data_IF_143195121422
#
_entry.id   IF_143195121422
#
_cell.length_a   1.000
_cell.length_b   1.000
_cell.length_c   1.000
_cell.angle_alpha   90.00
_cell.angle_beta   90.00
_cell.angle_gamma   90.00
#
_symmetry.space_group_name_H-M   'P 1'
#
loop_
_entity.id
_entity.type
_entity.pdbx_description
1 polymer ?
#
# COMPACT_ATOMS: atom_id res chain seq x y z
N UNK A 1 -38.72 -7.05 15.23
CA UNK A 1 -37.00 -6.67 15.88
C UNK A 1 -36.16 -7.78 15.91
N UNK A 2 -34.68 -7.06 14.87
CA UNK A 2 -34.01 -7.93 15.00
C UNK A 2 -33.11 -8.57 16.33
N UNK A 3 -32.74 -10.26 16.38
CA UNK A 3 -32.39 -10.64 17.46
C UNK A 3 -31.03 -10.45 17.56
N UNK A 4 -30.72 -9.16 18.48
CA UNK A 4 -29.24 -9.33 18.45
C UNK A 4 -28.65 -9.01 19.68
N UNK A 5 -27.32 -9.92 19.67
CA UNK A 5 -27.07 -10.11 21.07
C UNK A 5 -25.75 -10.08 20.79
N UNK A 6 -24.07 -9.20 21.50
CA UNK A 6 -23.34 -8.70 21.86
C UNK A 6 -22.84 -9.74 23.01
N UNK A 7 -21.68 -11.03 22.73
CA UNK A 7 -20.78 -11.58 23.45
C UNK A 7 -19.67 -10.18 24.35
N UNK A 8 -19.31 -10.16 25.47
CA UNK A 8 -19.12 -9.23 25.68
C UNK A 8 -17.89 -9.59 27.43
N UNK A 9 -16.96 -9.01 27.39
CA UNK A 9 -16.09 -9.03 28.44
C UNK A 9 -16.42 -7.46 29.40
N UNK A 10 -15.91 -7.62 30.82
CA UNK A 10 -16.66 -6.57 31.24
C UNK A 10 -14.78 -5.01 31.39
N UNK A 11 -13.84 -5.65 30.53
CA UNK A 11 -12.43 -5.15 30.28
C UNK A 11 -12.21 -4.83 29.00
N UNK A 12 -13.96 -4.78 27.80
CA UNK A 12 -12.88 -4.85 26.77
C UNK A 12 -13.67 -3.60 26.13
N UNK A 13 -12.62 -2.65 25.71
CA UNK A 13 -12.48 -1.73 25.07
C UNK A 13 -13.39 -1.89 23.71
N UNK A 14 -13.37 -2.79 22.64
CA UNK A 14 -14.19 -2.71 21.86
C UNK A 14 -15.57 -3.06 21.58
N UNK A 15 -15.74 -4.10 22.74
CA UNK A 15 -17.50 -4.22 23.47
C UNK A 15 -18.32 -3.07 23.33
N UNK A 16 -17.59 -2.40 24.30
CA UNK A 16 -17.71 -0.99 24.98
C UNK A 16 -18.63 -0.15 23.49
N UNK A 17 -17.13 -0.09 22.48
CA UNK A 17 -17.65 1.16 20.67
C UNK A 17 -18.84 0.20 19.98
N UNK A 18 -19.13 -1.42 20.02
CA UNK A 18 -20.17 -2.11 19.52
C UNK A 18 -21.36 -1.46 20.77
N UNK A 19 -21.08 -1.54 21.71
CA UNK A 19 -22.65 -1.29 22.51
C UNK A 19 -22.72 0.02 22.38
N UNK A 20 -21.64 1.14 22.02
CA UNK A 20 -21.96 2.52 21.99
C UNK A 20 -22.69 2.81 20.74
N UNK A 21 -22.13 2.22 19.18
CA UNK A 21 -22.95 2.20 18.31
C UNK A 21 -24.40 2.02 17.98
N UNK A 22 -24.56 0.57 18.51
CA UNK A 22 -25.80 0.17 18.54
C UNK A 22 -26.80 1.40 19.44
N UNK A 23 -26.68 1.65 20.87
CA UNK A 23 -27.49 3.16 21.49
C UNK A 23 -26.83 4.05 20.32
N UNK A 24 -26.49 4.48 19.60
CA UNK A 24 -26.12 5.86 18.97
C UNK A 24 -27.27 5.85 17.80
N UNK A 25 -27.83 4.60 17.28
CA UNK A 25 -28.69 4.23 16.16
C UNK A 25 -29.78 3.52 16.24
N UNK A 26 -30.06 3.81 18.00
CA UNK A 26 -31.64 3.51 18.74
C UNK A 26 -31.64 1.92 18.24
N UNK A 27 -30.60 1.04 17.92
CA UNK A 27 -30.99 -0.19 18.09
C UNK A 27 -30.85 -1.12 19.12
N UNK A 28 -31.81 -1.98 19.62
CA UNK A 28 -31.92 -2.96 20.92
C UNK A 28 -31.05 -3.94 21.14
N UNK A 29 -30.37 -4.14 21.73
CA UNK A 29 -29.70 -5.26 21.94
C UNK A 29 -29.76 -6.20 23.28
N UNK A 30 -29.38 -7.89 23.08
CA UNK A 30 -29.35 -8.42 24.31
C UNK A 30 -27.13 -8.21 24.98
N UNK A 31 -26.73 -8.11 25.81
CA UNK A 31 -25.12 -8.44 26.40
C UNK A 31 -25.34 -9.65 26.63
N UNK A 32 -24.49 -10.18 26.88
CA UNK A 32 -24.00 -11.79 27.47
C UNK A 32 -22.36 -11.54 27.83
N UNK A 33 -22.20 -11.36 29.32
CA UNK A 33 -20.82 -11.24 29.43
C UNK A 33 -20.14 -12.31 29.71
N UNK A 34 -19.39 -13.05 28.91
CA UNK A 34 -18.87 -14.44 28.90
C UNK A 34 -17.68 -14.83 29.48
N UNK A 35 -16.83 -13.20 29.99
CA UNK A 35 -15.87 -13.08 31.39
C UNK A 35 -16.49 -13.81 32.53
N UNK A 36 -18.10 -13.90 32.83
CA UNK A 36 -18.55 -14.49 34.09
C UNK A 36 -18.70 -16.00 34.16
N UNK A 37 -18.49 -16.10 35.45
CA UNK A 37 -18.48 -17.86 35.45
C UNK A 37 -19.66 -18.54 35.38
N UNK A 38 -21.03 -17.87 35.71
CA UNK A 38 -22.13 -18.23 35.41
C UNK A 38 -22.40 -17.83 33.52
N UNK A 39 -22.00 -17.52 33.05
CA UNK A 39 -21.89 -17.71 31.21
C UNK A 39 -21.35 -18.76 30.48
N UNK A 40 -20.33 -19.74 31.08
CA UNK A 40 -19.73 -20.65 30.47
C UNK A 40 -20.27 -20.89 29.59
N UNK A 41 -21.15 -21.71 29.35
CA UNK A 41 -22.26 -21.96 27.95
C UNK A 41 -22.10 -21.60 27.16
N UNK A 42 -22.46 -20.06 27.28
CA UNK A 42 -22.71 -18.98 26.45
C UNK A 42 -21.60 -18.55 25.82
N UNK A 43 -20.19 -18.73 26.58
CA UNK A 43 -18.98 -18.56 25.76
C UNK A 43 -18.54 -19.97 25.21
N UNK A 44 -18.82 -20.87 25.41
CA UNK A 44 -18.45 -21.90 24.30
C UNK A 44 -19.54 -22.03 23.14
N UNK A 45 -20.47 -21.07 23.28
CA UNK A 45 -21.43 -21.13 21.99
C UNK A 45 -21.06 -20.24 21.18
N UNK A 46 -20.45 -19.16 21.68
CA UNK A 46 -19.84 -18.19 21.14
C UNK A 46 -18.31 -18.68 20.27
N UNK A 47 -17.85 -18.99 21.17
CA UNK A 47 -16.93 -19.87 20.09
C UNK A 47 -17.05 -20.83 19.27
N UNK A 48 -18.56 -21.71 19.39
CA UNK A 48 -18.96 -22.78 18.42
C UNK A 48 -19.47 -21.98 17.31
N UNK A 49 -19.98 -20.44 17.30
CA UNK A 49 -20.63 -20.01 16.22
C UNK A 49 -19.65 -19.38 15.86
N UNK A 50 -18.69 -18.83 16.08
CA UNK A 50 -17.62 -17.83 15.42
C UNK A 50 -16.18 -17.96 15.51
N UNK A 51 -16.30 -19.44 15.75
CA UNK A 51 -14.47 -19.82 15.58
C UNK A 51 -13.86 -18.91 16.47
N UNK A 52 -14.50 -17.98 17.20
CA UNK A 52 -13.59 -17.25 18.18
C UNK A 52 -13.31 -17.58 19.56
N UNK A 53 -12.36 -16.37 20.27
CA UNK A 53 -12.16 -17.18 21.67
C UNK A 53 -12.30 -15.97 22.07
N UNK A 54 -12.05 -14.69 21.73
CA UNK A 54 -12.00 -13.53 21.99
C UNK A 54 -13.62 -12.51 21.76
N UNK A 55 -13.57 -11.31 22.84
CA UNK A 55 -14.97 -10.65 22.33
C UNK A 55 -14.52 -9.31 21.75
N UNK A 56 -15.46 -8.38 21.51
CA UNK A 56 -16.70 -8.70 20.79
C UNK A 56 -16.97 -9.87 19.95
N UNK A 57 -17.98 -10.10 19.64
CA UNK A 57 -18.86 -11.14 18.81
C UNK A 57 -20.48 -10.38 19.13
N UNK A 58 -20.76 -9.67 17.80
CA UNK A 58 -22.01 -10.12 17.72
C UNK A 58 -22.75 -10.71 17.19
N UNK A 59 -24.40 -10.98 17.36
CA UNK A 59 -24.80 -11.83 16.37
C UNK A 59 -26.26 -11.04 16.22
N UNK A 60 -26.53 -11.01 14.76
CA UNK A 60 -27.64 -10.37 14.38
C UNK A 60 -28.35 -11.48 13.59
N UNK A 61 -29.68 -12.20 13.68
CA UNK A 61 -30.56 -12.63 12.96
C UNK A 61 -29.77 -14.24 12.74
N UNK A 62 -28.76 -14.60 13.15
CA UNK A 62 -27.90 -15.72 12.73
C UNK A 62 -26.78 -15.59 12.13
N UNK A 63 -26.43 -14.38 11.74
CA UNK A 63 -25.16 -13.71 11.26
C UNK A 63 -24.18 -13.40 12.45
N UNK A 64 -22.80 -13.63 11.89
CA UNK A 64 -21.85 -13.53 13.01
C UNK A 64 -20.84 -12.74 12.81
N UNK A 65 -20.48 -11.38 13.25
CA UNK A 65 -19.66 -10.27 13.23
C UNK A 65 -18.78 -10.07 14.14
N UNK A 66 -17.45 -10.63 14.06
CA UNK A 66 -16.01 -10.23 14.68
C UNK A 66 -15.91 -8.86 14.92
N UNK A 67 -15.79 -9.14 16.02
CA UNK A 67 -14.66 -7.22 16.42
C UNK A 67 -16.02 -5.76 16.56
N UNK A 68 -15.54 -4.93 16.20
CA UNK A 68 -16.48 -3.94 16.18
C UNK A 68 -16.53 -3.39 14.72
N UNK A 69 -17.26 -3.62 14.05
CA UNK A 69 -17.04 -3.69 12.44
C UNK A 69 -18.65 -2.28 12.00
N UNK A 70 -18.03 -1.37 11.63
CA UNK A 70 -19.03 -0.47 11.55
C UNK A 70 -19.59 -0.81 10.17
N UNK A 71 -18.54 -0.95 8.94
CA UNK A 71 -19.37 -1.31 7.60
C UNK A 71 -20.40 -2.47 7.62
N UNK A 72 -19.87 -3.75 8.12
CA UNK A 72 -20.77 -4.20 8.01
C UNK A 72 -21.93 -4.73 8.99
N UNK A 73 -21.90 -3.84 10.12
CA UNK A 73 -23.39 -3.02 10.75
C UNK A 73 -24.17 -2.15 10.24
N UNK A 74 -23.58 -1.02 9.20
CA UNK A 74 -24.27 -0.11 8.18
C UNK A 74 -25.06 -0.92 7.58
N UNK A 75 -24.27 -2.18 6.13
CA UNK A 75 -24.89 -2.86 5.60
C UNK A 75 -25.95 -3.87 6.38
N UNK A 76 -25.53 -4.35 7.20
CA UNK A 76 -26.83 -4.98 7.60
C UNK A 76 -28.13 -4.45 8.42
N UNK A 77 -28.02 -3.43 8.35
CA UNK A 77 -28.76 -2.29 9.24
C UNK A 77 -29.88 -1.85 7.94
N UNK A 78 -28.89 -1.67 6.76
CA UNK A 78 -29.40 -0.63 5.71
C UNK A 78 -29.29 0.78 5.80
N UNK A 79 -28.11 1.02 6.69
CA UNK A 79 -28.09 2.39 7.36
C UNK A 79 -26.56 3.24 5.85
N UNK A 80 -27.59 3.56 4.86
CA UNK A 80 -26.34 4.29 3.82
C UNK A 80 -25.80 5.41 4.68
N UNK A 81 -23.91 5.31 4.53
CA UNK A 81 -23.38 5.99 4.77
C UNK A 81 -23.52 7.56 3.92
N UNK A 82 -24.34 7.89 3.76
CA UNK A 82 -24.43 9.25 3.23
C UNK A 82 -23.11 10.18 3.49
N UNK A 83 -22.21 10.34 1.85
CA UNK A 83 -20.98 11.26 1.99
C UNK A 83 -20.45 11.62 3.49
N UNK A 84 -19.99 11.41 4.42
CA UNK A 84 -19.69 11.67 5.78
C UNK A 84 -18.72 12.76 5.38
N UNK A 85 -18.37 13.05 6.98
CA UNK A 85 -17.89 14.18 7.47
C UNK A 85 -16.81 13.36 8.32
N UNK A 86 -15.64 13.24 7.89
CA UNK A 86 -14.97 12.81 8.88
C UNK A 86 -13.72 13.72 8.97
N UNK A 87 -13.28 13.35 10.40
CA UNK A 87 -11.80 14.61 10.80
C UNK A 87 -10.55 14.14 10.02
N UNK A 88 -10.94 12.78 9.59
CA UNK A 88 -9.29 12.50 8.60
C UNK A 88 -9.90 11.85 7.22
N UNK A 89 -9.47 12.23 6.25
CA UNK A 89 -9.39 11.15 5.22
C UNK A 89 -7.95 10.31 4.73
N UNK A 90 -8.03 9.30 4.60
CA UNK A 90 -6.84 8.53 4.05
C UNK A 90 -6.80 8.09 2.59
N UNK A 91 -6.11 8.60 1.60
CA UNK A 91 -6.15 8.60 0.16
C UNK A 91 -5.13 7.59 -0.18
N UNK A 92 -5.41 5.92 -0.30
CA UNK A 92 -4.88 4.88 -0.28
C UNK A 92 -4.46 4.37 0.38
N UNK A 93 -4.54 2.44 0.44
CA UNK A 93 -4.15 1.72 1.62
C UNK A 93 -3.57 0.85 1.48
N UNK A 94 -2.17 1.54 0.68
CA UNK A 94 -0.83 0.51 0.97
C UNK A 94 -0.20 0.33 2.09
N UNK A 95 1.14 0.17 2.61
CA UNK A 95 1.45 -0.24 4.11
C UNK A 95 1.66 1.44 4.53
N UNK A 96 1.68 2.66 3.79
CA UNK A 96 1.59 3.90 4.48
C UNK A 96 0.36 4.56 5.13
N UNK A 97 -0.70 4.19 4.32
CA UNK A 97 -2.33 4.18 4.43
C UNK A 97 -2.64 3.72 5.53
N UNK A 98 -2.81 2.19 5.39
CA UNK A 98 -2.81 0.93 6.83
C UNK A 98 -2.61 1.40 7.82
N UNK A 99 -1.02 1.99 8.00
CA UNK A 99 -0.32 2.12 9.30
C UNK A 99 -0.99 3.70 10.05
N UNK A 100 -1.28 4.33 8.59
CA UNK A 100 -1.96 5.74 9.00
C UNK A 100 -3.02 5.31 10.05
N UNK A 101 -3.93 4.62 9.15
CA UNK A 101 -5.14 4.08 9.58
C UNK A 101 -5.32 3.79 11.34
N UNK A 102 -4.59 2.75 11.42
CA UNK A 102 -4.24 2.30 12.95
C UNK A 102 -4.11 3.45 13.85
N UNK A 103 -3.22 4.30 13.07
CA UNK A 103 -2.58 4.98 14.34
C UNK A 103 -3.70 6.39 14.54
N UNK A 104 -4.94 6.90 13.82
CA UNK A 104 -5.89 7.48 13.55
C UNK A 104 -6.81 7.39 14.51
N UNK A 105 -7.38 5.66 14.58
CA UNK A 105 -8.27 5.31 14.96
C UNK A 105 -7.92 5.13 16.57
N UNK A 106 -6.71 4.53 16.82
CA UNK A 106 -5.93 4.94 18.27
C UNK A 106 -6.04 5.94 18.72
N UNK A 107 -6.36 7.23 17.99
CA UNK A 107 -6.40 8.56 18.45
C UNK A 107 -8.02 9.22 18.48
N UNK A 108 -8.91 8.16 18.15
CA UNK A 108 -10.60 8.45 18.42
C UNK A 108 -11.25 9.32 17.25
N UNK A 109 -9.96 9.25 16.05
CA UNK A 109 -10.43 10.17 15.16
C UNK A 109 -11.35 9.42 13.74
N UNK A 110 -12.28 10.06 13.44
CA UNK A 110 -13.80 9.55 12.34
C UNK A 110 -12.66 9.39 11.39
N UNK A 111 -12.23 8.69 11.05
CA UNK A 111 -11.31 7.79 9.43
C UNK A 111 -12.16 7.30 8.14
N UNK A 112 -11.85 7.81 7.13
CA UNK A 112 -11.84 6.96 6.02
C UNK A 112 -10.82 6.85 5.60
N UNK A 113 -10.36 5.69 4.47
CA UNK A 113 -9.45 5.16 3.87
C UNK A 113 -10.03 4.97 2.43
N UNK A 114 -9.70 5.84 1.40
CA UNK A 114 -10.04 5.51 0.05
C UNK A 114 -9.32 4.95 -0.79
N UNK A 115 -9.23 3.87 -1.20
CA UNK A 115 -8.37 3.19 -2.29
C UNK A 115 -9.13 2.34 -3.43
N UNK A 116 -8.17 2.29 -4.56
CA UNK A 116 -8.46 1.15 -5.79
C UNK A 116 -8.89 -0.30 -5.10
N UNK A 117 -7.30 0.07 -4.66
CA UNK A 117 -7.27 -1.69 -3.79
C UNK A 117 -6.66 -1.91 -2.34
N UNK A 118 -6.94 -3.03 -1.43
CA UNK A 118 -6.04 -2.88 -0.07
C UNK A 118 -4.68 -3.61 -0.47
N UNK A 119 -3.79 -3.09 0.22
CA UNK A 119 -2.13 -3.50 -0.08
C UNK A 119 -1.11 -3.39 -0.74
N UNK A 120 -1.75 -2.28 -1.92
CA UNK A 120 -1.37 -1.43 -3.19
C UNK A 120 -0.05 -2.92 -3.82
N UNK A 121 0.81 -2.38 -4.25
CA UNK A 121 1.88 -2.70 -4.44
C UNK A 121 2.52 -4.08 -4.11
N UNK A 122 2.55 -3.97 -2.43
CA UNK A 122 3.14 -4.50 -1.67
C UNK A 122 2.55 -6.26 -2.03
N UNK A 123 1.56 -6.08 -2.71
CA UNK A 123 0.76 -7.37 -2.54
C UNK A 123 1.33 -8.22 -3.74
N UNK A 124 1.93 -7.59 -4.18
CA UNK A 124 3.19 -8.36 -6.22
C UNK A 124 4.10 -8.71 -5.23
N UNK A 125 4.78 -8.66 -4.05
CA UNK A 125 5.81 -9.34 -4.03
C UNK A 125 5.78 -10.78 -3.37
N UNK A 126 6.50 -11.42 -4.51
CA UNK A 126 6.71 -12.96 -3.84
C UNK A 126 6.64 -13.27 -2.45
N UNK A 127 8.00 -12.65 -1.85
CA UNK A 127 9.04 -13.16 -1.12
C UNK A 127 9.68 -11.48 -0.67
N UNK A 128 9.19 -11.14 1.09
CA UNK A 128 9.59 -9.89 1.60
C UNK A 128 10.34 -10.95 3.11
N UNK A 129 11.45 -10.57 2.68
CA UNK A 129 12.89 -11.00 3.77
C UNK A 129 13.49 -10.03 4.56
N UNK A 130 12.88 -7.79 4.42
CA UNK A 130 13.88 -6.91 5.16
C UNK A 130 12.47 -6.38 5.89
N UNK A 131 10.91 -7.23 6.00
CA UNK A 131 10.03 -6.09 7.18
C UNK A 131 10.75 -7.46 8.28
N UNK A 132 11.26 -6.28 9.46
CA UNK A 132 11.43 -6.74 10.62
C UNK A 132 10.29 -7.27 11.30
N UNK A 133 10.06 -8.85 12.23
CA UNK A 133 9.11 -9.60 12.49
C UNK A 133 9.42 -10.68 12.06
N UNK A 134 9.34 -10.97 10.85
CA UNK A 134 9.40 -11.88 9.46
C UNK A 134 10.34 -12.26 8.78
N UNK A 135 11.26 -13.55 8.87
CA UNK A 135 11.75 -13.94 8.40
C UNK A 135 11.89 -14.38 6.94
N UNK A 136 11.01 -14.53 5.95
CA UNK A 136 10.12 -14.18 5.31
C UNK A 136 8.68 -14.33 5.22
N UNK A 137 7.81 -13.26 4.30
CA UNK A 137 6.33 -13.32 4.43
C UNK A 137 5.91 -13.17 3.03
N UNK A 138 5.41 -13.57 2.24
CA UNK A 138 4.42 -12.97 1.09
C UNK A 138 4.20 -11.48 0.80
N UNK A 139 4.36 -11.47 0.10
CA UNK A 139 3.76 -9.88 -0.07
C UNK A 139 1.81 -9.54 0.62
N UNK A 140 1.13 -10.30 -0.34
CA UNK A 140 0.01 -10.63 0.16
C UNK A 140 -0.46 -11.34 1.59
N UNK A 141 0.18 -11.86 2.46
CA UNK A 141 0.11 -12.73 3.56
C UNK A 141 0.54 -11.15 4.50
N UNK A 142 1.18 -10.45 4.19
CA UNK A 142 1.88 -9.40 4.90
C UNK A 142 0.52 -7.87 4.91
N UNK A 143 -0.02 -8.02 3.86
CA UNK A 143 -1.01 -6.74 3.45
C UNK A 143 -2.27 -7.32 4.30
N UNK A 144 -2.55 -8.69 4.59
CA UNK A 144 -3.89 -9.33 4.86
C UNK A 144 -3.59 -9.06 6.54
N UNK A 145 -2.60 -8.95 6.90
CA UNK A 145 -2.14 -8.95 8.66
C UNK A 145 -2.79 -7.56 8.43
N UNK A 146 -2.11 -6.49 8.05
CA UNK A 146 -2.12 -5.06 8.15
C UNK A 146 -3.59 -4.96 7.87
N UNK A 147 -4.40 -5.28 6.96
CA UNK A 147 -5.55 -5.16 6.57
C UNK A 147 -6.49 -5.43 7.94
N UNK A 148 -6.36 -6.56 8.28
CA UNK A 148 -6.76 -7.69 9.26
C UNK A 148 -6.70 -6.49 10.87
N UNK A 149 -5.57 -6.19 10.93
CA UNK A 149 -5.45 -5.29 11.85
C UNK A 149 -6.44 -3.83 12.06
N UNK A 150 -6.35 -3.44 10.59
CA UNK A 150 -6.92 -2.10 10.14
C UNK A 150 -9.01 -2.39 10.78
N UNK A 151 -9.15 -3.33 10.20
CA UNK A 151 -10.84 -4.32 10.20
C UNK A 151 -11.04 -4.28 11.68
N UNK A 152 -9.87 -4.24 12.57
CA UNK A 152 -10.59 -4.44 13.93
C UNK A 152 -10.61 -3.23 14.61
N UNK A 153 -10.37 -2.11 14.01
CA UNK A 153 -10.52 -0.18 14.18
C UNK A 153 -11.84 -0.34 13.72
N UNK A 154 -12.30 0.85 14.38
CA UNK A 154 -13.37 2.06 14.03
C UNK A 154 -12.75 2.87 12.67
N UNK A 155 -12.44 2.29 11.47
CA UNK A 155 -11.83 2.74 10.35
C UNK A 155 -12.53 2.38 9.59
N UNK A 156 -13.09 3.07 8.37
CA UNK A 156 -14.26 2.82 7.01
C UNK A 156 -13.51 2.96 5.78
N UNK A 157 -13.45 1.99 5.21
CA UNK A 157 -12.57 1.57 3.91
C UNK A 157 -13.15 1.52 2.83
N UNK A 158 -13.48 2.30 2.19
CA UNK A 158 -13.97 2.61 0.39
C UNK A 158 -13.19 2.37 -0.65
N UNK A 159 -13.97 1.32 -1.36
CA UNK A 159 -12.65 0.59 -2.48
C UNK A 159 -13.32 1.67 -3.63
N UNK A 160 -12.74 2.88 -3.67
CA UNK A 160 -12.20 4.04 -4.94
C UNK A 160 -11.66 4.70 -5.39
N UNK A 161 -11.46 5.10 -6.72
CA UNK A 161 -10.09 6.15 -6.92
C UNK A 161 -10.48 7.60 -6.17
N UNK A 162 -9.92 8.49 -5.50
CA UNK A 162 -10.08 9.50 -5.74
C UNK A 162 -9.55 10.70 -6.74
N UNK A 163 -10.90 10.89 -7.46
CA UNK A 163 -10.31 11.34 -8.72
C UNK A 163 -10.11 13.14 -8.80
N UNK A 164 -10.22 13.97 -7.13
CA UNK A 164 -10.06 15.14 -7.26
C UNK A 164 -9.70 15.66 -5.92
N UNK A 165 -9.12 16.43 -5.14
CA UNK A 165 -9.29 17.27 -3.91
C UNK A 165 -9.64 18.35 -3.91
N UNK A 166 -10.62 19.48 -3.30
CA UNK A 166 -10.41 20.94 -3.26
C UNK A 166 -10.41 21.06 -1.85
N UNK A 167 -9.99 22.59 -1.57
CA UNK A 167 -10.10 22.90 0.02
C UNK A 167 -11.60 23.89 -0.08
N UNK A 168 -12.69 23.96 0.78
CA UNK A 168 -13.65 24.08 0.95
C UNK A 168 -13.44 25.92 1.56
N UNK A 169 -14.69 26.78 1.23
CA UNK A 169 -14.87 28.06 1.95
C UNK A 169 -14.43 27.94 3.55
N UNK A 170 -14.48 26.81 4.38
CA UNK A 170 -14.83 27.27 6.01
C UNK A 170 -13.35 25.92 6.28
N UNK A 171 -12.55 25.75 5.30
CA UNK A 171 -11.40 25.24 5.65
C UNK A 171 -11.22 23.50 5.51
N UNK A 172 -12.69 22.74 5.50
CA UNK A 172 -12.79 21.90 5.22
C UNK A 172 -12.27 21.25 3.66
N UNK A 173 -11.26 20.33 3.46
CA UNK A 173 -11.10 19.30 2.12
C UNK A 173 -12.44 18.35 1.57
N UNK A 174 -13.14 18.81 0.39
CA UNK A 174 -13.49 17.90 -0.16
C UNK A 174 -12.83 16.68 -1.38
N UNK A 175 -13.80 16.19 -1.58
CA UNK A 175 -12.89 14.77 -1.97
C UNK A 175 -13.65 14.18 -2.97
N UNK A 176 -13.67 14.31 -3.64
CA UNK A 176 -14.91 13.49 -5.36
C UNK A 176 -13.68 12.08 -5.84
N UNK A 177 -14.76 11.26 -5.77
CA UNK A 177 -14.19 9.40 -6.47
C UNK A 177 -14.48 9.48 -7.89
N UNK A 178 -13.85 8.37 -8.39
CA UNK A 178 -14.30 8.09 -9.90
C UNK A 178 -15.68 7.12 -9.80
N UNK A 179 -16.13 7.01 -8.81
CA UNK A 179 -17.65 6.61 -8.60
C UNK A 179 -18.96 7.72 -8.46
N UNK A 180 -18.10 9.10 -8.75
CA UNK A 180 -18.72 10.58 -8.17
C UNK A 180 -19.80 10.35 -7.16
N UNK A 181 -18.52 10.15 -5.98
CA UNK A 181 -19.24 10.18 -4.34
C UNK A 181 -18.59 11.29 -4.19
N UNK A 182 -18.75 11.97 -2.93
CA UNK A 182 -17.82 13.04 -2.59
C UNK A 182 -18.16 13.11 -0.64
N UNK A 183 -17.04 13.11 -0.24
CA UNK A 183 -16.62 13.22 0.95
C UNK A 183 -15.93 14.49 1.17
N UNK A 184 -16.30 14.90 2.83
CA UNK A 184 -15.01 15.95 2.73
C UNK A 184 -14.55 15.60 4.70
N UNK A 185 -13.26 15.83 4.74
CA UNK A 185 -12.66 16.04 5.83
C UNK A 185 -12.14 16.99 6.60
N UNK A 186 -11.53 17.10 7.74
CA UNK A 186 -10.76 18.64 8.13
C UNK A 186 -9.51 18.23 8.19
N UNK A 187 -8.71 16.97 7.67
CA UNK A 187 -7.24 16.56 7.13
C UNK A 187 -7.12 16.15 6.13
N UNK A 188 -6.08 15.53 5.43
CA UNK A 188 -6.27 14.37 4.80
C UNK A 188 -4.49 14.32 4.31
N UNK A 189 -4.43 12.67 4.55
CA UNK A 189 -3.09 12.24 4.15
C UNK A 189 -3.30 11.50 2.93
N UNK A 190 -2.15 11.59 2.26
CA UNK A 190 -2.12 11.55 0.77
C UNK A 190 -0.98 10.18 0.91
N UNK A 191 -1.58 9.00 0.40
CA UNK A 191 -0.90 7.83 0.84
C UNK A 191 -0.98 6.69 -0.48
N UNK A 192 -1.49 7.85 -1.64
CA UNK A 192 -1.26 6.70 -3.11
C UNK A 192 -0.15 6.14 -3.87
N UNK A 193 1.15 6.37 -2.90
CA UNK A 193 2.11 5.51 -3.86
C UNK A 193 2.45 5.27 -4.96
N UNK A 194 3.33 4.86 -5.89
CA UNK A 194 3.23 5.01 -7.37
C UNK A 194 3.05 3.89 -7.95
N UNK A 195 3.15 3.73 -9.23
CA UNK A 195 3.11 2.56 -10.08
C UNK A 195 4.64 2.45 -10.78
N UNK A 196 4.92 1.11 -11.47
CA UNK A 196 5.95 1.06 -12.00
C UNK A 196 5.75 1.60 -13.55
N UNK A 197 6.95 2.11 -14.23
CA UNK A 197 6.31 2.28 -15.38
C UNK A 197 6.41 0.65 -16.31
N UNK A 198 6.10 0.32 -17.18
CA UNK A 198 5.73 -1.35 -17.84
C UNK A 198 6.09 -0.96 -19.23
N UNK A 199 6.50 -1.83 -19.97
CA UNK A 199 7.37 -2.18 -21.26
C UNK A 199 6.32 -2.48 -21.95
N UNK A 200 5.31 -2.79 -21.74
CA UNK A 200 4.04 -3.09 -22.57
C UNK A 200 4.43 -4.48 -23.71
N UNK A 201 5.26 -5.59 -23.24
CA UNK A 201 5.80 -6.81 -23.72
C UNK A 201 5.31 -7.68 -23.67
N UNK A 202 4.70 -8.97 -24.57
CA UNK A 202 5.03 -10.47 -24.33
C UNK A 202 5.53 -10.72 -22.94
N UNK A 203 5.39 -11.25 -21.90
CA UNK A 203 5.79 -11.96 -20.71
C UNK A 203 5.67 -11.37 -19.81
N UNK A 204 5.47 -9.85 -20.03
CA UNK A 204 5.61 -9.03 -18.69
C UNK A 204 4.75 -9.14 -18.01
N UNK A 205 3.58 -9.77 -17.89
CA UNK A 205 2.59 -9.65 -16.80
C UNK A 205 2.92 -10.98 -16.31
N UNK A 206 3.24 -11.87 -17.11
CA UNK A 206 3.01 -13.36 -16.68
C UNK A 206 4.10 -13.74 -15.75
N UNK A 207 5.49 -13.21 -16.02
CA UNK A 207 7.20 -12.91 -15.17
C UNK A 207 6.78 -12.04 -14.00
N UNK A 208 6.42 -11.07 -13.97
CA UNK A 208 5.76 -10.26 -12.48
C UNK A 208 6.15 -11.36 -11.39
N UNK A 209 6.98 -10.82 -10.18
CA UNK A 209 7.28 -11.47 -9.38
C UNK A 209 7.58 -12.58 -9.50
N UNK A 210 7.90 -13.33 -10.53
CA UNK A 210 8.74 -14.69 -11.23
C UNK A 210 10.42 -14.64 -12.11
N UNK A 211 11.37 -13.81 -11.53
CA UNK A 211 12.23 -13.62 -12.28
C UNK A 211 12.35 -12.02 -12.76
N UNK A 212 10.93 -11.65 -13.18
CA UNK A 212 11.08 -10.07 -13.18
C UNK A 212 10.64 -9.11 -12.18
N UNK A 213 11.23 -8.52 -11.56
CA UNK A 213 11.60 -7.64 -10.49
C UNK A 213 11.23 -5.77 -10.63
N UNK A 214 10.89 -5.31 -10.62
CA UNK A 214 11.05 -3.61 -10.06
C UNK A 214 11.63 -2.99 -8.96
N UNK A 215 12.38 -4.21 -8.36
CA UNK A 215 13.25 -3.36 -7.22
C UNK A 215 14.04 -4.33 -6.53
N UNK A 216 15.80 -3.79 -7.39
CA UNK A 216 16.84 -4.49 -7.60
C UNK A 216 17.01 -4.48 -5.67
N UNK A 217 16.86 -3.73 -4.77
CA UNK A 217 17.14 -3.57 -3.37
C UNK A 217 16.06 -5.11 -2.70
N UNK A 218 14.85 -5.59 -2.81
CA UNK A 218 14.13 -6.43 -2.49
C UNK A 218 14.97 -7.88 -3.16
N UNK A 219 14.73 -7.81 -4.57
CA UNK A 219 15.16 -9.18 -4.66
C UNK A 219 16.53 -9.52 -5.27
N UNK A 220 17.47 -8.42 -5.53
CA UNK A 220 18.50 -8.59 -5.94
C UNK A 220 19.78 -9.66 -5.00
N UNK A 221 19.26 -10.40 -4.21
CA UNK A 221 19.78 -11.19 -2.93
C UNK A 221 19.46 -12.38 -3.25
N UNK A 222 18.57 -12.45 -4.10
CA UNK A 222 17.87 -14.28 -4.57
C UNK A 222 18.60 -14.39 -6.24
N UNK A 223 19.45 -13.47 -6.73
CA UNK A 223 20.36 -14.00 -7.54
C UNK A 223 21.74 -13.69 -7.77
N UNK A 224 22.42 -14.35 -6.34
CA UNK A 224 23.86 -14.80 -6.71
C UNK A 224 24.27 -15.83 -7.44
N UNK A 225 25.25 -15.37 -7.90
CA UNK A 225 25.74 -16.54 -9.50
C UNK A 225 24.47 -16.73 -10.25
N UNK A 226 23.66 -15.75 -10.65
CA UNK A 226 22.74 -16.45 -11.89
C UNK A 226 23.20 -15.20 -12.61
N UNK A 227 22.29 -15.57 -14.07
CA UNK A 227 22.61 -14.34 -14.97
C UNK A 227 21.50 -13.15 -15.05
N UNK A 228 21.97 -12.05 -14.94
CA UNK A 228 20.68 -10.89 -14.50
C UNK A 228 20.66 -10.09 -15.48
N UNK A 229 19.71 -9.93 -16.11
CA UNK A 229 19.28 -8.32 -17.35
C UNK A 229 18.72 -7.07 -16.17
N UNK A 230 19.10 -5.81 -16.76
CA UNK A 230 18.74 -4.89 -16.06
C UNK A 230 18.25 -3.94 -17.35
N UNK A 231 16.81 -2.98 -17.42
CA UNK A 231 16.33 -2.31 -18.55
C UNK A 231 16.44 -1.52 -18.17
N UNK A 232 16.86 0.01 -18.72
CA UNK A 232 16.90 0.94 -18.49
C UNK A 232 18.21 1.62 -18.55
N UNK A 233 18.46 2.95 -18.64
CA UNK A 233 19.45 3.67 -18.47
C UNK A 233 19.48 4.80 -17.95
N UNK A 234 18.87 5.07 -16.92
CA UNK A 234 18.93 6.03 -15.70
C UNK A 234 19.66 5.78 -14.66
N UNK A 235 20.01 6.91 -13.40
CA UNK A 235 20.65 6.66 -12.29
C UNK A 235 19.78 4.69 -11.85
N UNK A 236 19.00 4.67 -11.88
CA UNK A 236 18.53 3.36 -11.21
C UNK A 236 19.20 2.33 -11.72
N UNK A 237 18.80 1.92 -13.07
CA UNK A 237 19.15 0.88 -13.94
C UNK A 237 20.99 0.75 -13.26
N UNK A 238 21.69 1.94 -13.62
CA UNK A 238 23.12 1.87 -13.34
C UNK A 238 23.29 1.36 -11.92
N UNK A 239 22.82 1.58 -11.34
CA UNK A 239 22.95 1.52 -9.41
C UNK A 239 22.71 0.13 -9.13
N UNK A 240 21.45 -0.50 -9.77
CA UNK A 240 21.18 -1.89 -9.89
C UNK A 240 22.05 -2.41 -10.54
N UNK A 241 22.73 -2.02 -11.85
CA UNK A 241 24.33 -2.77 -12.75
C UNK A 241 25.26 -2.66 -11.19
N UNK A 242 25.60 -2.00 -11.09
CA UNK A 242 26.58 -2.20 -10.11
C UNK A 242 26.36 -2.82 -9.19
N UNK A 243 25.16 -2.73 -8.41
CA UNK A 243 25.09 -3.97 -6.90
C UNK A 243 24.49 -5.02 -7.22
N UNK A 244 23.97 -5.79 -8.75
CA UNK A 244 24.30 -6.63 -9.13
C UNK A 244 25.33 -7.23 -9.64
N UNK A 245 26.13 -6.69 -10.36
CA UNK A 245 28.05 -6.99 -10.78
C UNK A 245 28.30 -7.68 -9.37
N UNK A 246 28.25 -7.11 -8.53
CA UNK A 246 28.80 -7.85 -7.12
C UNK A 246 28.40 -9.15 -6.68
N UNK A 247 27.43 -9.60 -6.89
CA UNK A 247 26.56 -10.69 -6.64
C UNK A 247 26.15 -11.60 -7.92
N UNK A 248 25.60 -11.34 -9.18
CA UNK A 248 25.55 -12.12 -9.88
C UNK A 248 26.93 -12.43 -10.47
N UNK A 249 26.55 -13.62 -11.55
CA UNK A 249 27.45 -14.39 -12.18
C UNK A 249 27.72 -13.05 -13.69
N UNK A 250 26.64 -13.23 -14.30
CA UNK A 250 26.44 -11.89 -15.57
C UNK A 250 25.55 -11.30 -15.69
N UNK A 251 26.15 -9.56 -16.31
CA UNK A 251 25.22 -8.57 -15.79
C UNK A 251 24.95 -8.11 -17.47
N UNK A 252 23.91 -7.97 -18.05
CA UNK A 252 23.27 -7.47 -19.31
C UNK A 252 22.35 -5.86 -18.91
N UNK A 253 23.20 -5.21 -19.27
CA UNK A 253 22.30 -3.46 -19.22
C UNK A 253 21.86 -3.23 -20.61
N UNK A 254 20.63 -3.41 -20.57
CA UNK A 254 19.77 -3.20 -21.73
C UNK A 254 19.33 -1.45 -22.00
N UNK A 255 19.95 -0.77 -22.73
CA UNK A 255 19.54 0.60 -22.99
C UNK A 255 19.01 0.99 -24.47
N UNK A 256 17.81 1.74 -24.38
CA UNK A 256 17.32 2.28 -25.35
C UNK A 256 17.47 3.28 -26.48
N UNK A 257 18.75 4.08 -25.79
CA UNK A 257 19.29 5.06 -26.51
C UNK A 257 20.62 5.39 -25.99
N UNK A 258 20.41 6.04 -24.86
CA UNK A 258 22.44 6.46 -24.30
C UNK A 258 21.97 5.98 -22.55
N UNK A 259 22.80 6.16 -22.20
CA UNK A 259 23.09 6.13 -20.37
C UNK A 259 22.47 7.32 -20.38
N UNK A 260 22.41 7.78 -19.61
CA UNK A 260 22.08 9.07 -18.48
C UNK A 260 21.88 9.21 -16.97
N UNK A 261 23.05 8.77 -16.71
CA UNK A 261 23.56 8.38 -15.07
C UNK A 261 24.54 9.38 -14.47
N UNK A 262 24.48 9.87 -13.42
CA UNK A 262 25.42 11.06 -13.16
C UNK A 262 26.99 10.01 -13.22
N UNK A 263 28.04 10.91 -13.86
CA UNK A 263 29.18 10.36 -14.03
C UNK A 263 30.18 9.47 -13.19
N UNK A 264 29.74 10.12 -12.07
CA UNK A 264 30.16 8.41 -10.83
C UNK A 264 29.61 7.55 -10.82
N UNK A 265 28.66 7.50 -11.85
CA UNK A 265 28.09 6.08 -11.72
C UNK A 265 28.43 5.02 -12.91
N UNK A 266 28.78 6.19 -14.21
CA UNK A 266 28.69 5.62 -15.35
C UNK A 266 30.55 5.09 -15.52
N UNK A 267 31.50 5.70 -14.53
CA UNK A 267 32.85 5.47 -14.12
C UNK A 267 32.89 4.30 -13.97
N UNK A 268 31.85 3.74 -13.16
CA UNK A 268 32.16 2.55 -12.45
C UNK A 268 31.39 1.59 -13.18
N UNK A 269 31.02 1.40 -14.30
CA UNK A 269 30.20 0.75 -15.12
C UNK A 269 31.52 -0.16 -15.62
N UNK A 270 32.69 0.80 -16.18
CA UNK A 270 33.79 -0.03 -17.10
C UNK A 270 34.74 -0.83 -16.41
N UNK A 271 34.90 -0.62 -14.86
CA UNK A 271 35.30 -1.60 -13.92
C UNK A 271 34.88 -3.14 -13.62
N UNK A 272 33.54 -3.29 -14.24
CA UNK A 272 33.10 -4.20 -14.33
C UNK A 272 33.18 -5.30 -15.61
N UNK A 273 33.42 -6.33 -15.02
CA UNK A 273 34.37 -7.26 -15.64
C UNK A 273 33.27 -8.14 -16.02
N UNK A 274 32.16 -8.31 -15.29
CA UNK A 274 30.67 -9.44 -15.93
C UNK A 274 29.50 -9.03 -16.49
N UNK A 275 30.18 -7.03 -17.18
CA UNK A 275 29.00 -6.64 -17.82
C UNK A 275 29.03 -6.66 -18.93
N UNK A 276 28.22 -6.98 -19.43
CA UNK A 276 27.68 -6.44 -21.26
C UNK A 276 26.30 -5.35 -21.47
N UNK A 277 26.65 -3.99 -21.95
CA UNK A 277 25.97 -2.98 -22.15
C UNK A 277 25.42 -3.59 -23.62
N UNK A 278 23.68 -3.14 -24.07
CA UNK A 278 23.14 -3.45 -24.92
C UNK A 278 22.54 -1.71 -25.47
N UNK A 279 23.39 -1.21 -25.76
CA UNK A 279 22.53 0.33 -26.46
C UNK A 279 22.00 0.15 -27.56
N UNK A 280 21.24 0.67 -28.03
CA UNK A 280 19.90 0.69 -28.67
C UNK A 280 19.26 -0.10 -29.00
N UNK A 281 18.82 -0.94 -27.89
CA UNK A 281 18.19 -2.51 -28.13
C UNK A 281 16.49 -1.94 -27.11
N UNK A 282 15.63 -1.99 -27.32
CA UNK A 282 14.56 -2.20 -26.94
C UNK A 282 14.17 -4.05 -26.67
N UNK A 283 13.25 -3.92 -25.31
CA UNK A 283 13.01 -5.68 -24.90
C UNK A 283 11.66 -5.49 -26.19
N UNK A 284 11.83 -6.46 -26.59
CA UNK A 284 10.64 -7.28 -27.90
C UNK A 284 9.77 -8.76 -26.66
N UNK A 285 10.30 -9.38 -25.81
CA UNK A 285 9.66 -9.80 -24.96
C UNK A 285 10.56 -11.01 -24.39
N UNK A 286 9.57 -11.30 -22.75
CA UNK A 286 10.12 -12.23 -21.80
C UNK A 286 9.94 -13.91 -22.06
N UNK A 287 11.01 -14.72 -21.84
CA UNK A 287 10.36 -15.78 -21.99
C UNK A 287 11.04 -16.76 -20.63
N UNK A 288 10.16 -17.94 -20.56
CA UNK A 288 10.49 -18.75 -19.61
C UNK A 288 9.35 -19.86 -19.70
N UNK A 289 9.67 -21.07 -17.98
CA UNK A 289 8.40 -21.34 -18.26
C UNK A 289 7.46 -20.87 -16.55
N UNK A 290 7.95 -21.70 -15.67
CA UNK A 290 7.39 -21.08 -13.99
C UNK A 290 8.20 -19.63 -13.46
N UNK A 291 9.07 -20.05 -14.64
CA UNK A 291 10.64 -18.14 -14.35
C UNK A 291 10.59 -17.67 -15.14
N UNK A 292 11.18 -16.83 -15.57
CA UNK A 292 12.43 -15.95 -16.41
C UNK A 292 13.37 -16.78 -16.71
N UNK A 293 13.56 -17.76 -17.91
CA UNK A 293 14.85 -17.94 -18.73
C UNK A 293 15.16 -17.07 -19.53
N UNK A 294 14.70 -16.63 -20.35
CA UNK A 294 15.05 -15.79 -21.68
C UNK A 294 14.39 -14.40 -21.79
N UNK A 295 15.62 -13.13 -22.34
CA UNK A 295 14.66 -12.26 -22.82
C UNK A 295 15.25 -12.38 -23.79
N UNK A 296 14.15 -11.66 -24.90
CA UNK A 296 14.55 -11.40 -26.37
C UNK A 296 14.49 -9.77 -26.81
N UNK A 297 15.88 -9.23 -27.08
CA UNK A 297 16.04 -7.81 -27.18
C UNK A 297 15.89 -8.11 -29.38
N UNK A 298 15.64 -5.73 -29.09
CA UNK A 298 15.29 -5.97 -30.65
C UNK A 298 16.05 -4.75 -30.62
N UNK A 299 17.46 -4.71 -31.64
CA UNK A 299 18.00 -3.57 -32.40
C UNK A 299 17.00 -2.23 -33.25
N UNK A 300 17.32 -1.56 -32.45
CA UNK A 300 15.86 0.14 -33.24
C UNK A 300 16.28 0.38 -34.43
N UNK A 301 18.00 -0.19 -35.08
CA UNK A 301 17.97 0.34 -36.16
C UNK A 301 18.29 -0.51 -36.99
N UNK A 302 18.60 -1.25 -37.03
CA UNK A 302 18.26 -3.30 -38.16
C UNK A 302 17.25 -3.80 -37.92
N UNK A 303 16.73 -3.53 -36.53
CA UNK A 303 15.41 -4.33 -36.26
C UNK A 303 15.72 -5.98 -35.95
N UNK A 304 17.40 -5.98 -36.03
CA UNK A 304 17.42 -7.59 -35.70
C UNK A 304 17.26 -7.91 -33.73
N UNK A 305 16.33 -9.25 -34.02
CA UNK A 305 16.05 -9.86 -32.90
C UNK A 305 17.54 -11.05 -32.14
N UNK A 306 18.10 -10.69 -30.76
CA UNK A 306 18.71 -11.46 -30.08
C UNK A 306 18.14 -11.81 -28.77
N UNK A 307 18.11 -13.03 -28.56
CA UNK A 307 18.10 -13.65 -27.03
C UNK A 307 19.06 -14.25 -26.57
N UNK A 308 18.74 -13.40 -25.08
CA UNK A 308 19.61 -12.87 -23.74
C UNK A 308 19.23 -14.63 -22.97
N UNK A 309 20.11 -15.27 -22.50
CA UNK A 309 19.55 -15.92 -21.07
C UNK A 309 19.56 -14.95 -19.78
N UNK A 310 18.53 -15.54 -19.03
CA UNK A 310 18.07 -14.58 -17.90
C UNK A 310 17.53 -15.30 -16.53
N UNK A 311 17.99 -15.47 -15.68
CA UNK A 311 17.82 -16.21 -14.49
C UNK A 311 16.83 -14.78 -13.68
N UNK A 312 17.42 -13.62 -13.86
CA UNK A 312 16.41 -12.46 -13.29
C UNK A 312 16.73 -11.27 -14.29
N UNK A 313 15.40 -10.04 -14.18
CA UNK A 313 14.95 -9.34 -14.97
C UNK A 313 15.07 -7.82 -14.34
N UNK A 314 15.49 -6.87 -14.10
CA UNK A 314 15.18 -5.88 -13.34
C UNK A 314 14.60 -4.48 -14.03
N UNK A 315 13.66 -4.14 -14.25
CA UNK A 315 12.72 -3.14 -15.33
C UNK A 315 13.23 -1.83 -13.91
N UNK A 316 14.04 -1.09 -14.42
CA UNK A 316 14.76 0.33 -13.89
C UNK A 316 14.36 1.10 -14.86
N UNK A 317 12.91 1.48 -15.65
CA UNK A 317 12.66 2.71 -16.09
C UNK A 317 11.70 3.63 -15.70
N UNK A 318 12.19 3.71 -14.06
CA UNK A 318 11.34 4.64 -13.29
C UNK A 318 9.67 4.23 -13.10
N UNK A 319 9.24 4.76 -12.08
CA UNK A 319 8.05 4.81 -11.00
C UNK A 319 7.42 6.35 -11.44
N UNK A 320 5.95 5.98 -11.56
CA UNK A 320 5.42 7.46 -11.72
C UNK A 320 4.34 7.57 -10.66
N UNK A 321 4.56 8.58 -9.79
CA UNK A 321 3.62 8.88 -8.54
C UNK A 321 1.86 8.93 -8.62
N UNK A 322 1.45 8.37 -7.89
CA UNK A 322 0.04 8.08 -8.40
C UNK A 322 -0.91 9.85 -7.38
N UNK A 323 -0.39 10.98 -8.57
CA UNK A 323 -0.90 12.23 -7.62
C UNK A 323 -1.73 12.57 -8.61
N UNK A 324 -1.85 12.35 -9.65
CA UNK A 324 -2.93 13.04 -11.28
C UNK A 324 -4.04 13.35 -10.68
N UNK A 325 -4.77 13.08 -9.45
CA UNK A 325 -6.07 14.03 -8.90
C UNK A 325 -5.44 15.23 -8.56
N UNK A 326 -4.48 15.42 -8.02
CA UNK A 326 -3.92 16.91 -7.37
C UNK A 326 -3.84 17.93 -8.04
N UNK A 327 -4.08 17.43 -9.51
CA UNK A 327 -3.93 18.83 -10.59
C UNK A 327 -2.90 19.93 -10.33
N UNK A 328 -2.12 20.02 -9.61
CA UNK A 328 -1.37 21.08 -9.29
C UNK A 328 -1.37 21.68 -7.47
N UNK A 329 -2.32 20.84 -7.21
CA UNK A 329 -2.87 21.47 -5.65
C UNK A 329 -1.85 21.52 -4.30
N UNK A 330 -1.02 20.73 -4.87
CA UNK A 330 -0.20 20.61 -3.98
C UNK A 330 1.54 21.00 -4.75
N UNK A 331 2.49 21.05 -3.85
CA UNK A 331 4.17 21.74 -4.73
C UNK A 331 4.69 19.86 -4.97
N UNK A 332 5.30 20.02 -5.80
CA UNK A 332 5.69 18.71 -5.98
C UNK A 332 7.02 18.76 -6.82
N UNK A 333 8.01 17.68 -7.04
CA UNK A 333 9.54 17.91 -7.32
C UNK A 333 9.32 17.46 -9.15
N UNK A 334 10.36 17.60 -9.87
CA UNK A 334 10.07 17.70 -11.19
C UNK A 334 9.77 16.07 -12.09
N UNK A 335 9.90 14.96 -10.61
CA UNK A 335 9.35 13.34 -11.00
C UNK A 335 7.91 13.52 -10.31
N UNK A 336 7.14 14.09 -10.20
CA UNK A 336 5.97 14.66 -9.77
C UNK A 336 5.58 14.09 -8.24
N UNK A 337 6.96 13.99 -7.55
CA UNK A 337 6.56 13.25 -6.18
C UNK A 337 6.04 14.49 -5.49
N UNK A 338 5.43 14.25 -4.38
CA UNK A 338 4.79 15.55 -3.34
C UNK A 338 5.97 15.46 -2.39
N UNK A 339 6.21 16.58 -2.38
CA UNK A 339 7.42 17.60 -1.57
C UNK A 339 6.80 17.62 0.05
N UNK A 340 7.61 17.32 0.59
CA UNK A 340 6.76 16.89 2.18
C UNK A 340 8.24 17.11 3.29
N UNK A 341 8.12 18.05 4.36
CA UNK A 341 9.00 18.24 5.36
C UNK A 341 9.47 16.77 6.18
N UNK A 342 10.16 16.69 7.49
CA UNK A 342 10.76 15.22 7.89
C UNK A 342 9.40 14.62 8.69
N UNK A 343 8.28 15.91 9.07
CA UNK A 343 7.03 15.47 9.69
C UNK A 343 6.05 15.31 8.34
N UNK A 344 6.25 14.95 7.36
CA UNK A 344 5.67 14.41 6.46
C UNK A 344 4.18 15.86 6.42
N UNK A 345 4.83 17.17 6.73
CA UNK A 345 3.74 18.10 6.37
C UNK A 345 4.18 18.42 4.73
N UNK A 346 2.89 19.07 4.02
CA UNK A 346 3.03 19.70 2.73
C UNK A 346 3.09 21.22 2.99
N UNK A 347 2.63 21.93 1.92
CA UNK A 347 2.46 22.79 1.17
C UNK A 347 1.21 23.43 1.83
N UNK A 348 0.38 22.95 1.74
CA UNK A 348 -0.68 23.15 2.52
C UNK A 348 -1.03 22.51 3.68
N UNK A 349 -1.76 23.48 4.46
CA UNK A 349 -2.01 23.12 6.17
C UNK A 349 -2.91 22.07 6.16
N UNK A 350 -3.03 21.33 7.07
CA UNK A 350 -4.15 20.02 6.76
C UNK A 350 -3.87 19.06 6.08
N UNK A 351 -2.93 19.25 5.04
CA UNK A 351 -2.70 18.01 4.07
C UNK A 351 -1.17 17.60 4.54
N UNK A 352 -1.09 16.38 4.74
CA UNK A 352 0.09 15.11 4.61
C UNK A 352 0.45 14.26 3.40
N UNK A 353 1.36 13.87 3.20
CA UNK A 353 1.89 13.41 2.55
C UNK A 353 2.35 11.86 2.86
N UNK A 354 2.42 10.43 3.03
CA UNK A 354 3.15 9.66 3.06
C UNK A 354 3.67 8.35 2.46
N UNK A 355 4.93 7.89 2.33
CA UNK A 355 5.23 6.42 1.76
C UNK A 355 5.42 7.08 0.49
N UNK A 356 5.47 6.13 -0.46
CA UNK A 356 5.97 6.14 -1.84
C UNK A 356 5.89 7.23 -2.98
N UNK A 357 4.56 7.84 -2.66
CA UNK A 357 3.94 9.58 -3.02
C UNK A 357 4.36 10.34 -3.36
N UNK A 358 5.48 10.49 -2.03
CA UNK A 358 6.59 11.87 -1.54
C UNK A 358 7.41 11.81 -2.32
N UNK A 359 8.62 12.57 -2.14
CA UNK A 359 10.03 13.20 -2.62
C UNK A 359 11.17 11.83 -1.28
N UNK A 360 10.34 11.30 -0.48
CA UNK A 360 11.58 10.68 0.54
C UNK A 360 12.44 9.37 -0.69
N UNK A 361 13.63 9.38 -0.37
CA UNK A 361 14.32 8.49 -1.43
C UNK A 361 14.11 7.34 -1.00
N UNK A 362 13.87 6.39 0.22
CA UNK A 362 13.26 4.98 0.48
C UNK A 362 12.00 4.39 0.25
N UNK A 363 12.07 3.99 -0.49
CA UNK A 363 10.52 3.32 -1.58
C UNK A 363 10.86 1.54 -0.53
N UNK A 364 10.24 1.91 0.70
CA UNK A 364 10.96 0.61 0.88
C UNK A 364 9.11 0.15 2.22
N UNK A 365 8.79 -1.23 1.94
CA UNK A 365 7.47 -0.98 2.70
C UNK A 365 7.60 -0.73 4.38
N UNK A 366 8.42 -0.84 5.50
CA UNK A 366 8.80 -0.32 6.60
C UNK A 366 8.98 0.95 6.37
N UNK A 367 9.60 1.54 5.54
CA UNK A 367 9.84 3.11 5.29
C UNK A 367 7.95 3.95 5.29
N UNK A 368 7.43 3.17 4.31
CA UNK A 368 6.13 3.98 4.09
C UNK A 368 5.40 3.56 5.02
N UNK A 369 5.23 2.66 5.93
CA UNK A 369 4.56 2.25 6.71
C UNK A 369 5.41 3.11 8.53
N UNK A 370 5.74 3.46 8.32
CA UNK A 370 6.92 4.44 9.51
C UNK A 370 6.38 6.25 9.20
N UNK A 371 6.34 6.65 8.01
CA UNK A 371 6.19 7.16 7.36
C UNK A 371 4.48 7.74 7.59
N UNK A 372 3.46 6.72 7.37
CA UNK A 372 2.24 6.47 7.71
C UNK A 372 2.18 6.78 9.66
N UNK A 373 2.78 6.09 9.90
CA UNK A 373 2.81 6.51 11.37
C UNK A 373 3.02 8.07 11.68
N UNK A 374 3.52 8.45 11.18
CA UNK A 374 4.32 9.81 11.39
C UNK A 374 3.09 10.96 11.03
N UNK A 375 2.91 10.90 9.20
CA UNK A 375 1.76 11.47 9.37
C UNK A 375 0.38 11.40 10.14
N UNK A 376 -0.19 10.71 10.64
CA UNK A 376 -1.33 9.99 11.49
C UNK A 376 -0.96 11.08 13.18
N UNK A 377 0.03 10.95 12.94
CA UNK A 377 0.16 11.85 14.54
C UNK A 377 0.39 13.45 14.04
N UNK A 378 0.94 13.87 13.27
CA UNK A 378 0.90 15.02 12.69
C UNK A 378 -0.49 15.82 12.29
N UNK A 379 -1.31 14.92 11.66
CA UNK A 379 -2.72 15.30 11.40
C UNK A 379 -3.33 15.54 12.22
N UNK A 380 -3.34 14.60 13.47
CA UNK A 380 -3.63 14.81 14.68
C UNK A 380 -3.62 15.75 15.95
N UNK A 381 -2.37 16.23 15.22
CA UNK A 381 -2.27 17.62 16.02
C UNK A 381 -2.36 18.80 15.48
N UNK A 382 -2.63 18.88 14.49
CA UNK A 382 -3.37 19.83 13.43
C UNK A 382 -4.71 20.10 13.92
N UNK A 383 -5.21 18.80 13.94
CA UNK A 383 -6.38 18.81 13.94
C UNK A 383 -6.95 19.41 15.74
N UNK A 384 -6.33 19.16 16.49
CA UNK A 384 -6.51 19.69 18.29
C UNK A 384 -5.91 21.16 18.07
N UNK A 385 -4.89 21.44 17.06
CA UNK A 385 -4.55 22.82 17.24
C UNK A 385 -5.93 23.54 16.16
N UNK A 386 -6.62 23.25 15.74
CA UNK A 386 -7.56 24.00 15.38
C UNK A 386 -8.89 23.61 15.43
N UNK A 387 -9.14 23.09 16.27
CA UNK A 387 -10.44 22.66 17.55
C UNK A 387 -11.29 24.38 18.07
#
# INVERSE_FOLDING_TARGET
MSDITVYSTERCPYCAMVKAYLNKKDISYTVIDVGKPENIEDAKEMIRISGQRGVPVTVIDGEVIIGFDTARFNEIFGIEESGGAYDLIIIGAGPAGLTAAVYAARKLLSTLVISENIGGQSNESWAIENYMGYLMITGSDLMAKFEEQVHTQNVNLELDRVSRIETMDDGRFHIKTASDQAFTARSVIIASGKHPRMLGVEGEEKFLGKGLSICSTCDGPLYRNKTVVIVGGGNSAVQTTIEMAKIARDVHLIVRSSIRADEVFERQLDDLKNLSIHTGYDVARIGGDKFVRSIVIKNRESGEEKTLPADGVFIEIGLIPNTGFLNGFLEMNDQGEIIVDPNCHTNVPGIFAAGDVTAIKGKQIIIAAGEGAKAALEAHDYLMATE
#
